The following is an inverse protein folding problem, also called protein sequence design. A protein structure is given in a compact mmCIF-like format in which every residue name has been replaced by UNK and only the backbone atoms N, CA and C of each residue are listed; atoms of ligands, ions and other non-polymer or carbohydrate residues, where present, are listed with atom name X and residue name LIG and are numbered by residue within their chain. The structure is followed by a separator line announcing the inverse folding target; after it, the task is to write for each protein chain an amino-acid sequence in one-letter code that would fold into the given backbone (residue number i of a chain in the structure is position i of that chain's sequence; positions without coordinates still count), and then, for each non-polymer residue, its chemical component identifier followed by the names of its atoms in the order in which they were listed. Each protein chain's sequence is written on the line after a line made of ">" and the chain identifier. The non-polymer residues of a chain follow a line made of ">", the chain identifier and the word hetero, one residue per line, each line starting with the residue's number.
data_IF_053655961816
#
_entry.id   IF_053655961816
#
_cell.length_a   1.000
_cell.length_b   1.000
_cell.length_c   1.000
_cell.angle_alpha   90.00
_cell.angle_beta   90.00
_cell.angle_gamma   90.00
#
_symmetry.space_group_name_H-M   'P 1'
#
loop_
_entity.id
_entity.type
_entity.pdbx_description
1 polymer ?
#
# COMPACT_ATOMS: atom_id res chain seq x y z
N UNK A 1 33.89 15.33 -1.29
CA UNK A 1 32.73 13.74 -0.30
C UNK A 1 31.25 14.20 -0.10
N UNK A 2 31.47 15.47 1.29
CA UNK A 2 30.49 15.98 1.74
C UNK A 2 29.64 16.37 0.98
N UNK A 3 29.64 17.42 0.06
CA UNK A 3 29.06 18.31 -0.84
C UNK A 3 28.15 17.86 -1.71
N UNK A 4 28.79 16.59 -2.33
CA UNK A 4 28.10 15.59 -3.46
C UNK A 4 26.94 15.08 -2.56
N UNK A 5 27.20 14.15 -1.64
CA UNK A 5 26.41 13.38 -0.65
C UNK A 5 25.21 14.53 -0.43
N UNK A 6 25.22 15.22 -0.06
CA UNK A 6 24.36 16.86 0.40
C UNK A 6 23.21 16.95 -0.50
N UNK A 7 24.30 17.14 -1.91
CA UNK A 7 23.49 17.48 -3.42
C UNK A 7 22.99 16.09 -3.56
N UNK A 8 23.25 15.31 -3.82
CA UNK A 8 22.18 13.86 -3.96
C UNK A 8 20.99 13.59 -2.72
N UNK A 9 21.20 13.84 -2.06
CA UNK A 9 20.27 14.03 -0.63
C UNK A 9 19.24 15.44 -1.17
N UNK A 10 19.81 16.20 -1.27
CA UNK A 10 18.41 17.18 -1.82
C UNK A 10 18.03 17.26 -2.94
N UNK A 11 18.90 16.42 -4.12
CA UNK A 11 18.11 16.15 -5.63
C UNK A 11 17.01 15.07 -5.44
N UNK A 12 17.25 14.28 -4.21
CA UNK A 12 16.79 12.98 -4.05
C UNK A 12 15.15 13.37 -3.31
N UNK A 13 15.37 14.38 -2.38
CA UNK A 13 13.79 15.14 -1.21
C UNK A 13 13.32 15.52 -2.18
N UNK A 14 13.28 15.74 -3.52
CA UNK A 14 12.89 17.04 -4.52
C UNK A 14 11.85 15.99 -5.52
N UNK A 15 12.41 14.56 -5.92
CA UNK A 15 11.44 13.95 -6.75
C UNK A 15 10.34 13.41 -6.21
N UNK A 16 9.39 13.41 -6.94
CA UNK A 16 7.99 12.61 -6.30
C UNK A 16 8.39 11.88 -6.20
N UNK A 17 7.92 10.81 -5.23
CA UNK A 17 7.94 9.43 -5.00
C UNK A 17 6.97 8.51 -5.93
N UNK A 18 7.03 8.16 -6.99
CA UNK A 18 6.06 7.20 -7.54
C UNK A 18 6.60 5.21 -6.76
N UNK A 19 5.60 5.00 -6.08
CA UNK A 19 5.86 3.55 -5.86
C UNK A 19 5.32 2.19 -6.55
N UNK A 20 5.97 1.60 -6.97
CA UNK A 20 4.75 0.19 -7.82
C UNK A 20 4.77 -0.46 -6.42
N UNK A 21 3.49 -0.69 -6.31
CA UNK A 21 3.09 -2.06 -5.30
C UNK A 21 2.70 -3.26 -6.14
N UNK A 22 3.69 -4.58 -5.01
CA UNK A 22 3.80 -5.35 -5.72
C UNK A 22 2.42 -6.60 -4.57
N UNK A 23 1.85 -7.75 -5.27
CA UNK A 23 1.18 -8.75 -4.43
C UNK A 23 2.44 -9.97 -4.84
N UNK A 24 3.10 -10.30 -4.18
CA UNK A 24 4.18 -11.32 -3.94
C UNK A 24 4.54 -11.85 -5.23
N UNK A 25 3.16 -13.09 -4.42
CA UNK A 25 2.65 -14.40 -5.26
C UNK A 25 2.21 -13.76 -6.29
N UNK A 26 1.50 -13.07 -7.01
CA UNK A 26 1.16 -12.82 -8.36
C UNK A 26 1.95 -12.37 -9.18
N UNK A 27 3.38 -11.42 -8.37
CA UNK A 27 4.26 -10.85 -9.39
C UNK A 27 4.99 -11.78 -10.52
N UNK A 28 6.22 -12.13 -10.23
CA UNK A 28 7.23 -13.07 -10.58
C UNK A 28 7.78 -14.01 -9.86
N UNK A 29 8.35 -15.11 -10.35
CA UNK A 29 9.16 -15.82 -9.77
C UNK A 29 10.46 -15.83 -10.55
N UNK A 30 11.50 -16.90 -9.86
CA UNK A 30 12.94 -16.94 -10.15
C UNK A 30 12.97 -17.51 -11.13
N UNK A 31 11.98 -19.01 -11.38
CA UNK A 31 12.56 -19.96 -12.12
C UNK A 31 11.15 -20.19 -12.82
N UNK A 32 10.10 -19.87 -12.84
CA UNK A 32 8.84 -19.88 -13.60
C UNK A 32 7.83 -18.77 -13.29
N UNK A 33 7.28 -18.17 -14.86
CA UNK A 33 6.01 -17.02 -13.94
C UNK A 33 4.72 -17.57 -13.37
N UNK A 34 4.05 -17.05 -12.42
CA UNK A 34 2.88 -17.52 -12.07
C UNK A 34 1.83 -17.39 -12.37
N UNK A 35 1.15 -18.14 -12.95
CA UNK A 35 -0.67 -18.93 -13.83
C UNK A 35 -1.44 -18.63 -13.27
N UNK A 36 -2.46 -17.88 -14.11
CA UNK A 36 -3.87 -17.97 -13.32
C UNK A 36 -4.50 -19.51 -13.84
N UNK A 37 -4.04 -20.63 -13.20
CA UNK A 37 -5.00 -21.63 -13.35
C UNK A 37 -5.77 -22.56 -12.92
N UNK A 38 -6.22 -21.61 -11.67
CA UNK A 38 -7.08 -22.88 -10.81
C UNK A 38 -7.68 -21.77 -10.02
N UNK A 39 -9.37 -22.21 -10.02
CA UNK A 39 -10.00 -21.16 -9.21
C UNK A 39 -9.95 -22.03 -7.81
N UNK A 40 -9.32 -22.70 -7.24
CA UNK A 40 -9.21 -23.36 -5.89
C UNK A 40 -9.99 -22.54 -4.94
N UNK A 41 -10.47 -23.06 -3.58
CA UNK A 41 -11.27 -22.57 -2.55
C UNK A 41 -10.46 -23.25 -1.36
N UNK A 42 -10.00 -22.33 -0.49
CA UNK A 42 -9.10 -21.02 -0.81
C UNK A 42 -8.23 -21.01 -2.12
N UNK A 43 -8.18 -19.35 -2.47
CA UNK A 43 -7.63 -19.10 -4.10
C UNK A 43 -5.99 -19.81 -3.20
N UNK A 44 -5.47 -20.65 -4.10
CA UNK A 44 -4.27 -21.06 -4.23
C UNK A 44 -3.00 -20.33 -4.26
N UNK A 45 -1.42 -20.34 -3.73
CA UNK A 45 -0.65 -20.06 -4.34
C UNK A 45 0.05 -20.17 -5.45
N UNK A 46 0.47 -18.95 -6.59
CA UNK A 46 0.56 -18.92 -7.92
C UNK A 46 2.07 -19.17 -7.85
N UNK A 47 2.81 -19.03 -7.13
CA UNK A 47 4.55 -19.01 -7.04
C UNK A 47 5.20 -18.11 -7.24
N UNK A 48 4.78 -16.55 -7.06
CA UNK A 48 5.70 -15.58 -7.46
C UNK A 48 6.34 -15.26 -5.92
N UNK A 49 7.67 -14.91 -6.07
CA UNK A 49 8.47 -14.80 -4.71
C UNK A 49 9.42 -13.49 -4.71
N UNK A 50 10.48 -13.60 -3.46
CA UNK A 50 11.01 -12.60 -4.08
C UNK A 50 12.14 -12.36 -4.52
N UNK A 51 12.77 -13.30 -4.84
CA UNK A 51 14.07 -13.37 -6.16
C UNK A 51 13.50 -13.28 -7.34
N UNK A 52 12.43 -13.66 -7.63
CA UNK A 52 11.41 -13.20 -8.91
C UNK A 52 11.06 -11.78 -9.08
N UNK A 53 10.99 -11.41 -7.71
CA UNK A 53 10.45 -9.43 -7.72
C UNK A 53 12.30 -9.05 -7.81
N UNK A 54 13.57 -9.72 -7.50
CA UNK A 54 14.73 -9.36 -7.48
C UNK A 54 15.22 -9.04 -9.24
N UNK A 55 14.67 -9.52 -9.69
CA UNK A 55 14.98 -10.25 -11.39
C UNK A 55 14.38 -9.18 -11.95
N UNK A 56 13.38 -8.50 -11.28
CA UNK A 56 12.52 -7.58 -12.35
C UNK A 56 12.51 -6.31 -11.82
N UNK A 57 13.89 -6.05 -11.06
CA UNK A 57 14.32 -4.58 -10.52
C UNK A 57 13.98 -3.67 -11.93
N UNK A 58 15.09 -3.72 -12.62
CA UNK A 58 15.34 -3.00 -13.93
C UNK A 58 13.85 -2.78 -14.79
N UNK A 59 12.98 -3.47 -14.90
CA UNK A 59 11.53 -3.26 -15.49
C UNK A 59 10.85 -2.23 -14.80
N UNK A 60 10.84 -2.07 -13.34
CA UNK A 60 10.26 -1.65 -12.30
C UNK A 60 10.81 -0.22 -12.53
N UNK A 61 12.40 0.08 -12.64
CA UNK A 61 12.94 0.76 -12.75
C UNK A 61 12.79 1.77 -13.76
N UNK A 62 12.84 1.06 -15.00
CA UNK A 62 12.56 1.49 -16.59
C UNK A 62 10.98 2.10 -16.32
N UNK A 63 9.91 1.89 -15.57
CA UNK A 63 8.55 2.46 -15.88
C UNK A 63 8.52 3.86 -14.83
N UNK A 64 10.27 4.08 -14.19
CA UNK A 64 10.19 5.13 -13.79
C UNK A 64 9.65 5.43 -11.87
N UNK A 65 9.07 4.31 -11.64
CA UNK A 65 9.19 3.57 -10.44
C UNK A 65 10.73 3.75 -9.31
N UNK A 66 10.30 4.95 -8.81
CA UNK A 66 11.83 5.16 -7.10
C UNK A 66 11.42 4.32 -5.69
N UNK A 67 10.45 3.63 -5.96
CA UNK A 67 10.12 3.01 -4.55
C UNK A 67 9.04 1.70 -4.92
N UNK A 68 9.60 0.58 -4.15
CA UNK A 68 8.51 -0.27 -3.99
C UNK A 68 7.94 -0.91 -3.02
N UNK A 69 6.48 -1.05 -3.32
CA UNK A 69 5.61 -1.63 -1.40
C UNK A 69 5.50 -2.90 -2.00
N UNK A 70 6.04 -3.93 -0.91
CA UNK A 70 5.66 -5.41 -1.08
C UNK A 70 5.04 -5.71 -0.14
N UNK A 71 3.47 -6.03 -1.00
CA UNK A 71 2.90 -7.19 0.00
C UNK A 71 3.01 -7.77 1.69
N UNK A 72 2.10 -8.20 2.14
CA UNK A 72 2.74 -9.12 3.57
C UNK A 72 3.59 -10.34 3.33
N UNK A 73 4.38 -10.27 3.77
CA UNK A 73 5.02 -11.23 3.38
C UNK A 73 5.62 -12.34 4.61
N UNK A 74 4.80 -11.93 5.48
CA UNK A 74 5.00 -12.92 6.77
C UNK A 74 4.28 -14.42 6.65
N UNK A 75 4.81 -15.13 6.91
CA UNK A 75 4.17 -16.89 6.97
C UNK A 75 2.89 -16.97 7.50
N UNK A 76 2.01 -17.22 6.36
CA UNK A 76 0.70 -16.64 5.98
C UNK A 76 -0.03 -18.57 5.50
N UNK A 77 -1.43 -18.58 5.71
CA UNK A 77 -2.06 -19.60 5.44
C UNK A 77 -2.67 -19.11 4.04
N UNK A 78 -2.68 -17.77 3.43
CA UNK A 78 -3.49 -17.34 2.83
C UNK A 78 -2.49 -16.30 1.72
N UNK A 79 -2.09 -16.68 0.27
CA UNK A 79 -1.05 -16.24 -0.65
C UNK A 79 -0.80 -14.71 -0.40
N UNK A 80 -2.11 -14.24 0.06
CA UNK A 80 -1.75 -12.99 -0.04
C UNK A 80 -1.30 -11.50 1.19
N UNK A 81 -0.66 -12.69 2.02
CA UNK A 81 0.04 -12.67 3.45
C UNK A 81 -0.85 -12.05 4.68
N UNK A 82 -2.08 -11.80 4.47
CA UNK A 82 -2.71 -10.81 5.84
C UNK A 82 -2.93 -11.63 6.43
N UNK A 83 -3.05 -12.85 6.64
CA UNK A 83 -3.55 -14.05 7.09
C UNK A 83 -2.03 -14.62 8.26
N UNK A 84 -1.40 -13.39 8.89
CA UNK A 84 -0.10 -13.98 9.31
C UNK A 84 -0.37 -15.30 10.46
N UNK A 85 0.44 -16.47 10.48
CA UNK A 85 0.16 -17.79 11.02
C UNK A 85 1.42 -17.44 11.99
N UNK A 86 2.49 -17.09 12.12
CA UNK A 86 3.54 -17.13 12.76
C UNK A 86 3.80 -15.78 14.23
N UNK A 87 3.85 -16.67 15.24
CA UNK A 87 4.67 -15.69 16.40
C UNK A 87 5.87 -14.72 16.15
N UNK A 88 6.54 -15.14 15.26
CA UNK A 88 7.80 -14.60 15.17
C UNK A 88 8.20 -13.95 13.94
N UNK A 89 8.35 -12.93 13.13
CA UNK A 89 8.96 -12.22 11.94
C UNK A 89 9.50 -13.65 10.94
N UNK A 90 8.82 -14.50 11.21
CA UNK A 90 8.92 -15.66 10.04
C UNK A 90 8.23 -15.04 8.44
N UNK A 91 9.30 -15.56 7.62
CA UNK A 91 9.06 -15.25 5.79
C UNK A 91 8.24 -16.35 5.70
N UNK A 92 7.51 -16.38 5.25
CA UNK A 92 6.73 -17.38 4.46
C UNK A 92 7.64 -17.69 3.41
N UNK A 93 7.37 -19.33 3.36
CA UNK A 93 8.36 -20.54 2.90
C UNK A 93 8.09 -20.06 1.16
N UNK A 94 7.13 -19.91 0.84
CA UNK A 94 6.80 -19.76 -0.96
C UNK A 94 7.42 -18.14 -1.62
N UNK A 95 7.67 -17.23 -0.34
CA UNK A 95 8.15 -16.34 -0.74
C UNK A 95 9.70 -16.16 -1.02
N UNK A 96 10.06 -16.92 0.13
CA UNK A 96 11.22 -17.08 -0.06
C UNK A 96 11.77 -17.08 1.58
N UNK A 97 13.20 -16.55 2.31
CA UNK A 97 14.09 -16.34 3.91
C UNK A 97 14.12 -14.96 3.53
N UNK A 98 14.86 -15.00 5.01
CA UNK A 98 15.56 -13.65 5.76
C UNK A 98 16.48 -13.14 4.62
N UNK A 99 17.47 -13.91 4.19
CA UNK A 99 18.51 -14.05 3.28
C UNK A 99 17.88 -12.95 1.96
N UNK A 100 16.55 -13.86 1.59
CA UNK A 100 15.87 -13.09 -0.06
C UNK A 100 15.62 -11.64 0.28
N UNK A 101 15.01 -10.89 1.53
CA UNK A 101 14.27 -10.12 2.26
C UNK A 101 15.39 -9.33 2.32
N UNK A 102 16.75 -9.08 2.92
CA UNK A 102 17.75 -8.71 2.77
C UNK A 102 18.67 -8.12 1.63
N UNK A 103 18.27 -9.46 0.66
CA UNK A 103 19.07 -9.10 -0.66
C UNK A 103 18.11 -8.21 -1.46
N UNK A 104 16.74 -8.72 -1.43
CA UNK A 104 15.93 -7.24 -1.78
C UNK A 104 16.13 -5.83 -1.88
N UNK A 105 16.39 -6.17 -0.67
CA UNK A 105 16.64 -4.35 0.33
C UNK A 105 17.75 -4.38 -0.48
N UNK A 106 18.80 -4.85 -0.45
CA UNK A 106 20.39 -4.41 -0.77
C UNK A 106 20.16 -4.43 -2.79
N UNK A 107 19.57 -4.58 -3.09
CA UNK A 107 19.77 -5.01 -4.45
C UNK A 107 18.76 -3.55 -4.99
N UNK A 108 17.38 -3.11 -4.48
CA UNK A 108 16.07 -1.93 -4.34
C UNK A 108 17.28 -0.87 -4.34
N UNK A 109 18.23 -1.00 -3.56
CA UNK A 109 18.96 0.12 -3.06
C UNK A 109 20.10 0.40 -3.87
N UNK A 110 20.52 -0.35 -5.02
CA UNK A 110 21.48 -0.30 -5.87
C UNK A 110 20.73 0.49 -6.67
N UNK A 111 19.67 0.53 -7.28
CA UNK A 111 18.63 0.70 -8.12
C UNK A 111 18.11 2.10 -8.01
N UNK A 112 18.63 2.77 -6.74
CA UNK A 112 18.33 3.99 -6.36
C UNK A 112 17.26 4.30 -5.76
N UNK A 113 16.03 3.09 -5.56
CA UNK A 113 14.85 3.19 -5.59
C UNK A 113 14.92 2.99 -3.91
N UNK A 114 13.80 2.74 -2.84
CA UNK A 114 13.07 2.97 -1.26
C UNK A 114 12.79 1.59 -1.84
N UNK A 115 12.08 0.97 -0.46
CA UNK A 115 11.09 -0.15 -0.28
C UNK A 115 10.17 0.01 0.64
N UNK A 116 9.18 -0.09 0.48
CA UNK A 116 8.29 -0.54 1.93
C UNK A 116 8.06 -2.17 2.12
N UNK A 117 7.38 -1.87 3.63
CA UNK A 117 6.65 -3.46 3.65
C UNK A 117 5.09 -2.85 4.15
N UNK A 118 4.12 -4.21 4.04
CA UNK A 118 3.41 -4.27 4.50
C UNK A 118 3.01 -4.59 5.94
N UNK A 119 2.35 -3.85 6.71
CA UNK A 119 2.28 -4.10 8.07
C UNK A 119 1.28 -4.57 8.41
N UNK A 120 0.37 -5.63 9.07
CA UNK A 120 -0.91 -5.67 9.49
C UNK A 120 -1.15 -6.53 11.18
N UNK A 121 -1.04 -4.81 11.93
CA UNK A 121 -1.05 -4.95 14.02
C UNK A 121 -2.03 -5.53 13.94
N UNK A 122 -3.30 -5.31 12.86
CA UNK A 122 -4.91 -5.19 13.67
C UNK A 122 -5.34 -6.51 13.99
N UNK A 123 -4.58 -8.30 13.48
CA UNK A 123 -5.58 -9.21 13.46
C UNK A 123 -4.01 -10.24 12.88
N UNK A 124 -4.35 -11.38 13.18
CA UNK A 124 -3.60 -12.63 12.92
C UNK A 124 -4.79 -13.71 12.79
N UNK A 125 -3.76 -14.73 12.17
CA UNK A 125 -4.90 -16.37 11.64
C UNK A 125 -5.37 -17.23 13.04
N UNK A 126 -6.09 -17.65 13.61
CA UNK A 126 -6.46 -18.66 14.68
C UNK A 126 -5.46 -19.34 15.36
N UNK A 127 -4.27 -20.12 13.51
CA UNK A 127 -3.84 -20.82 13.70
C UNK A 127 -2.11 -20.27 14.59
N UNK A 128 -2.00 -18.70 14.51
CA UNK A 128 -1.14 -18.29 15.38
C UNK A 128 -1.02 -18.79 16.63
N UNK A 129 0.23 -19.00 16.61
CA UNK A 129 1.09 -19.40 17.85
C UNK A 129 0.36 -18.44 19.12
N UNK A 130 0.69 -17.20 19.25
CA UNK A 130 -0.04 -16.04 20.15
C UNK A 130 -1.74 -15.67 20.31
N UNK A 131 -2.27 -16.43 19.51
CA UNK A 131 -3.81 -16.58 20.10
C UNK A 131 -4.15 -18.13 20.89
N UNK A 132 -3.47 -19.04 21.19
CA UNK A 132 -3.54 -19.94 22.16
C UNK A 132 -2.53 -19.66 23.12
N UNK A 133 -1.11 -19.11 23.02
CA UNK A 133 -0.71 -18.92 24.22
C UNK A 133 -1.34 -17.65 24.80
N UNK A 134 -1.55 -16.61 24.34
CA UNK A 134 -2.08 -15.41 25.21
C UNK A 134 -3.69 -15.00 24.37
N UNK A 135 -4.42 -15.80 25.06
CA UNK A 135 -5.54 -14.91 24.60
C UNK A 135 -6.12 -13.56 25.10
N UNK A 136 -5.63 -13.74 26.37
CA UNK A 136 -6.14 -11.96 26.78
C UNK A 136 -5.53 -11.06 25.49
N UNK A 137 -4.67 -10.96 24.68
CA UNK A 137 -4.23 -10.03 24.19
C UNK A 137 -4.95 -9.92 23.13
N UNK A 138 -6.26 -10.63 23.01
CA UNK A 138 -7.30 -10.12 21.89
C UNK A 138 -8.75 -9.48 22.47
N UNK A 139 -9.41 -8.78 21.83
CA UNK A 139 -10.65 -8.30 22.24
C UNK A 139 -11.68 -9.16 21.97
N UNK A 140 -12.48 -8.96 23.50
CA UNK A 140 -13.61 -9.79 23.80
C UNK A 140 -13.96 -8.90 24.45
N UNK A 141 -14.77 -7.98 23.05
CA UNK A 141 -15.69 -7.11 23.73
C UNK A 141 -17.39 -8.22 24.31
N UNK A 142 -17.95 -7.64 25.16
CA UNK A 142 -19.70 -8.32 25.54
C UNK A 142 -19.64 -10.34 25.83
N UNK A 143 -18.37 -11.00 26.26
CA UNK A 143 -17.65 -11.81 26.24
C UNK A 143 -17.67 -12.56 24.92
N UNK A 144 -17.21 -12.42 24.19
CA UNK A 144 -17.16 -12.66 22.91
C UNK A 144 -15.82 -12.35 21.96
N UNK A 145 -15.26 -13.20 21.54
CA UNK A 145 -14.10 -12.37 20.39
C UNK A 145 -14.58 -11.48 19.22
N UNK A 146 -14.05 -10.26 19.23
CA UNK A 146 -14.10 -9.92 17.98
C UNK A 146 -13.16 -10.24 16.82
N UNK A 147 -13.69 -10.06 15.76
CA UNK A 147 -12.97 -10.69 14.42
C UNK A 147 -13.49 -9.35 13.12
N UNK A 148 -11.91 -9.65 12.45
CA UNK A 148 -11.83 -8.79 11.35
C UNK A 148 -12.71 -9.16 10.44
N UNK A 149 -13.43 -8.24 9.81
CA UNK A 149 -15.23 -8.39 9.23
C UNK A 149 -15.61 -9.46 8.58
N UNK A 150 -15.71 -9.82 10.32
CA UNK A 150 -16.46 -11.00 10.96
C UNK A 150 -15.61 -12.20 10.25
N UNK A 151 -14.44 -12.47 9.85
CA UNK A 151 -14.18 -13.34 9.47
C UNK A 151 -13.32 -14.47 10.99
N UNK A 152 -14.62 -15.61 11.33
CA UNK A 152 -13.63 -15.82 12.34
C UNK A 152 -12.34 -16.70 13.04
N UNK A 153 -11.84 -16.56 11.37
CA UNK A 153 -10.21 -16.95 11.23
C UNK A 153 -9.30 -16.06 11.94
N UNK A 154 -9.93 -14.95 12.02
CA UNK A 154 -8.79 -13.25 12.11
C UNK A 154 -9.75 -12.58 13.45
N UNK A 155 -8.67 -12.98 14.34
CA UNK A 155 -9.53 -12.61 15.75
C UNK A 155 -8.25 -11.09 15.67
N UNK A 156 -9.32 -10.24 16.13
CA UNK A 156 -8.71 -8.84 16.20
C UNK A 156 -7.83 -8.59 17.88
N UNK A 157 -6.56 -8.26 17.43
CA UNK A 157 -5.76 -7.78 18.71
C UNK A 157 -6.25 -6.93 19.31
N UNK A 158 -5.43 -6.63 20.95
CA UNK A 158 -5.67 -5.63 21.41
C UNK A 158 -4.85 -5.04 22.17
N UNK A 159 -4.74 -4.36 21.27
CA UNK A 159 -3.12 -3.15 21.00
C UNK A 159 -2.72 -2.48 22.32
N UNK A 160 -3.86 -2.05 22.86
CA UNK A 160 -4.03 -1.16 24.41
C UNK A 160 -3.53 -2.68 25.79
N UNK A 161 -3.26 -3.64 25.40
CA UNK A 161 -2.62 -4.57 26.19
C UNK A 161 -1.31 -4.25 25.54
N UNK A 162 -0.40 -4.10 27.32
CA UNK A 162 0.94 -3.40 27.18
C UNK A 162 1.94 -4.67 26.41
N UNK A 163 1.91 -6.03 26.46
CA UNK A 163 2.09 -7.03 26.07
C UNK A 163 2.07 -7.29 24.38
N UNK A 164 0.57 -7.10 23.87
CA UNK A 164 0.22 -6.99 22.68
C UNK A 164 0.90 -5.88 21.98
N UNK A 165 0.87 -4.87 22.42
CA UNK A 165 1.43 -3.57 22.35
C UNK A 165 3.07 -3.80 21.76
N UNK A 166 3.53 -4.55 22.66
CA UNK A 166 5.04 -4.35 22.67
C UNK A 166 5.57 -5.49 21.74
N UNK A 167 4.97 -6.55 21.84
CA UNK A 167 5.36 -7.73 20.50
C UNK A 167 4.93 -7.10 19.13
N UNK A 168 3.97 -6.57 18.99
CA UNK A 168 3.86 -5.87 17.55
C UNK A 168 4.53 -4.75 17.33
N UNK A 169 4.74 -3.50 18.29
CA UNK A 169 5.92 -2.89 18.20
C UNK A 169 7.81 -3.18 17.39
N UNK A 170 8.09 -4.61 17.90
CA UNK A 170 8.78 -4.96 17.75
C UNK A 170 9.11 -5.64 16.71
N UNK A 171 7.63 -6.19 16.04
CA UNK A 171 7.55 -6.55 14.58
C UNK A 171 7.84 -5.89 13.84
N UNK A 172 7.58 -4.61 13.77
CA UNK A 172 7.59 -3.38 12.96
C UNK A 172 9.22 -2.87 13.07
N UNK A 173 9.66 -2.61 14.51
CA UNK A 173 11.15 -2.66 14.44
C UNK A 173 11.95 -3.46 13.69
N UNK A 174 11.98 -4.91 13.56
CA UNK A 174 12.89 -5.90 12.80
C UNK A 174 12.49 -5.41 10.94
N UNK A 175 10.93 -4.99 10.60
CA UNK A 175 11.25 -4.75 9.01
C UNK A 175 12.46 -3.11 8.67
N UNK A 176 12.32 -2.38 10.25
CA UNK A 176 12.85 -1.27 9.72
C UNK A 176 14.76 -1.62 9.86
N UNK A 177 15.06 -3.01 10.84
CA UNK A 177 16.10 -3.46 10.66
C UNK A 177 16.63 -4.27 9.69
N UNK A 178 15.93 -4.66 8.84
CA UNK A 178 15.72 -5.25 7.76
C UNK A 178 16.18 -4.54 6.70
N UNK A 179 16.03 -2.38 7.08
CA UNK A 179 16.28 -1.70 6.13
C UNK A 179 15.01 -1.10 5.12
N UNK A 180 13.94 -1.56 5.63
CA UNK A 180 12.53 -1.14 4.78
C UNK A 180 12.88 0.87 5.09
N UNK A 181 12.75 1.47 4.02
CA UNK A 181 12.45 2.79 4.32
C UNK A 181 10.92 3.61 4.57
N UNK A 182 10.00 2.64 4.50
CA UNK A 182 8.31 3.17 5.24
C UNK A 182 8.04 1.93 5.64
N UNK A 183 6.45 1.93 6.31
CA UNK A 183 5.57 0.70 6.57
C UNK A 183 4.44 1.44 6.45
N UNK A 184 3.70 0.43 5.29
CA UNK A 184 2.45 0.79 4.90
C UNK A 184 1.68 -0.07 6.45
N UNK A 185 0.84 0.62 7.25
CA UNK A 185 -0.19 -0.18 8.43
C UNK A 185 -1.50 -0.66 7.49
N UNK A 186 -1.48 -1.68 7.47
CA UNK A 186 -2.97 -2.01 6.96
C UNK A 186 -4.09 -2.09 8.04
N UNK A 187 -5.59 -1.80 7.66
CA UNK A 187 -6.59 -1.25 8.38
C UNK A 187 -6.34 -0.23 9.50
N UNK A 188 -5.46 0.99 9.46
CA UNK A 188 -4.86 1.69 10.63
C UNK A 188 -6.16 2.31 11.25
N UNK A 189 -7.46 1.75 10.74
CA UNK A 189 -8.40 2.34 11.86
C UNK A 189 -8.93 1.44 12.60
N UNK A 190 -8.23 0.05 12.76
CA UNK A 190 -8.47 -0.82 13.74
C UNK A 190 -7.67 -0.53 15.21
N UNK A 191 -6.50 -0.45 15.01
CA UNK A 191 -5.43 -0.34 16.08
C UNK A 191 -5.98 1.14 16.78
N UNK A 192 -5.87 1.67 18.38
CA UNK A 192 -5.90 2.75 18.66
C UNK A 192 -5.22 3.69 18.57
N UNK A 193 -5.06 4.79 18.91
CA UNK A 193 -4.49 6.29 18.37
C UNK A 193 -2.88 6.12 19.26
N UNK A 194 -3.26 5.96 20.56
CA UNK A 194 -2.17 5.52 21.05
C UNK A 194 -1.42 4.47 20.64
N UNK A 195 -1.84 3.43 20.38
CA UNK A 195 -0.56 2.42 19.71
C UNK A 195 0.13 2.89 18.37
N UNK A 196 -0.39 3.78 17.64
CA UNK A 196 0.20 3.97 16.58
C UNK A 196 1.05 5.22 16.74
N UNK A 197 0.43 6.05 17.71
CA UNK A 197 1.61 7.24 17.77
C UNK A 197 2.75 6.59 18.97
N UNK A 198 2.47 5.87 19.37
CA UNK A 198 3.82 4.71 20.76
C UNK A 198 4.41 4.55 19.17
N UNK A 199 3.98 3.32 18.10
CA UNK A 199 4.73 2.91 17.23
C UNK A 199 5.60 3.78 16.36
N UNK A 200 5.02 4.75 16.11
CA UNK A 200 5.46 6.04 15.38
C UNK A 200 6.81 6.55 16.38
N UNK A 201 6.92 6.82 17.63
CA UNK A 201 7.62 7.62 18.56
C UNK A 201 8.81 6.24 18.74
N UNK A 202 8.59 4.71 18.41
CA UNK A 202 9.45 4.00 18.67
C UNK A 202 10.30 3.91 17.58
N UNK A 203 9.57 3.48 16.58
CA UNK A 203 10.43 3.46 14.90
C UNK A 203 11.79 4.91 14.88
N UNK A 204 10.62 6.38 15.23
CA UNK A 204 11.07 7.37 14.46
C UNK A 204 12.52 7.73 15.62
N UNK A 205 12.69 7.02 17.16
CA UNK A 205 13.82 6.61 18.07
C UNK A 205 14.90 6.49 17.65
N UNK A 206 14.87 5.54 16.98
CA UNK A 206 15.72 4.22 15.96
C UNK A 206 16.25 4.84 13.95
N UNK A 207 14.76 4.65 14.01
CA UNK A 207 15.15 5.09 12.22
C UNK A 207 14.15 6.32 11.98
N UNK A 208 14.85 7.54 11.63
CA UNK A 208 14.17 8.81 12.00
C UNK A 208 13.54 8.91 10.93
N UNK A 209 14.59 8.42 9.39
CA UNK A 209 13.41 8.34 8.41
C UNK A 209 12.98 7.41 7.97
N UNK A 210 12.73 6.24 8.29
CA UNK A 210 11.32 5.37 7.86
C UNK A 210 9.96 6.09 8.10
N UNK A 211 9.49 6.10 7.02
CA UNK A 211 7.97 6.51 7.07
C UNK A 211 6.63 5.70 7.43
N UNK A 212 5.68 6.30 8.53
CA UNK A 212 4.37 5.53 8.30
C UNK A 212 3.01 5.62 7.99
N UNK A 213 2.93 4.89 7.29
CA UNK A 213 1.69 4.92 6.07
C UNK A 213 0.44 4.19 6.50
N UNK A 214 -0.74 4.86 6.74
CA UNK A 214 -1.72 4.37 7.40
C UNK A 214 -2.60 3.93 6.05
N UNK A 215 -3.53 2.77 5.84
CA UNK A 215 -4.36 2.23 5.44
C UNK A 215 -5.83 3.22 6.06
N UNK A 216 -6.54 3.98 5.72
CA UNK A 216 -7.84 4.67 6.65
C UNK A 216 -8.47 4.72 5.49
N UNK A 217 -9.80 3.81 5.66
CA UNK A 217 -11.04 3.92 4.81
C UNK A 217 -12.30 4.55 5.72
N UNK A 218 -12.94 5.15 4.82
CA UNK A 218 -13.95 6.60 6.36
C UNK A 218 -15.11 5.37 6.14
N UNK A 219 -15.70 4.12 5.55
CA UNK A 219 -16.99 3.70 5.65
C UNK A 219 -16.66 2.28 5.66
N UNK A 220 -16.39 1.74 6.79
CA UNK A 220 -16.16 0.65 7.49
C UNK A 220 -17.03 0.55 8.56
N UNK A 221 -18.12 -0.34 8.59
CA UNK A 221 -18.79 -0.46 9.65
C UNK A 221 -18.01 -0.72 11.28
N UNK A 222 -17.00 -1.01 11.42
CA UNK A 222 -16.31 -1.73 12.83
C UNK A 222 -15.61 -0.64 13.07
N UNK A 223 -15.48 0.80 12.45
CA UNK A 223 -14.58 1.63 13.06
C UNK A 223 -15.00 1.97 14.66
N UNK A 224 -14.21 2.19 15.66
CA UNK A 224 -14.70 2.10 16.92
C UNK A 224 -14.60 3.60 17.45
N UNK A 225 -13.57 3.96 16.57
CA UNK A 225 -13.04 5.63 17.35
C UNK A 225 -12.97 6.88 16.10
N UNK A 226 -13.88 7.72 16.70
CA UNK A 226 -13.93 9.04 16.16
C UNK A 226 -13.46 9.94 17.23
N UNK A 227 -12.61 10.95 16.86
CA UNK A 227 -12.08 11.95 17.48
C UNK A 227 -12.21 13.25 17.51
N UNK A 228 -12.48 14.21 18.32
CA UNK A 228 -13.01 15.46 18.05
C UNK A 228 -12.79 15.65 16.67
N UNK A 229 -11.93 15.87 16.66
CA UNK A 229 -10.94 16.59 15.04
C UNK A 229 -12.13 15.77 13.69
N UNK A 230 -12.77 14.76 13.95
CA UNK A 230 -13.45 14.21 12.91
C UNK A 230 -14.74 14.92 13.27
N UNK A 231 -15.42 14.98 13.93
CA UNK A 231 -16.52 15.25 14.59
C UNK A 231 -16.61 16.87 14.29
N UNK A 232 -15.41 17.91 14.19
CA UNK A 232 -15.10 19.07 13.98
C UNK A 232 -15.33 19.14 12.76
N UNK A 233 -14.57 18.44 11.55
CA UNK A 233 -14.48 18.56 10.25
C UNK A 233 -15.76 18.16 9.65
N UNK A 234 -16.58 17.39 9.99
CA UNK A 234 -17.88 16.84 9.87
C UNK A 234 -18.64 17.89 9.62
N UNK A 235 -18.80 18.40 11.04
CA UNK A 235 -19.81 19.81 11.06
C UNK A 235 -19.52 20.97 9.90
N UNK A 236 -18.03 21.37 9.62
CA UNK A 236 -17.45 22.25 8.58
C UNK A 236 -17.48 21.60 6.85
N UNK A 237 -18.02 21.01 7.12
CA UNK A 237 -18.42 19.80 5.54
C UNK A 237 -17.28 19.36 4.75
N UNK A 238 -16.28 18.69 5.36
CA UNK A 238 -16.06 17.24 5.30
C UNK A 238 -16.20 16.45 5.20
N UNK A 239 -15.73 15.81 3.64
CA UNK A 239 -16.51 14.38 3.50
C UNK A 239 -16.41 13.66 4.84
N UNK A 240 -16.75 12.28 4.78
CA UNK A 240 -16.43 11.26 5.98
C UNK A 240 -15.04 10.70 6.06
N UNK A 241 -14.49 10.31 4.32
CA UNK A 241 -13.30 10.09 4.31
C UNK A 241 -12.14 10.92 4.36
N UNK A 242 -11.95 12.01 4.09
CA UNK A 242 -11.73 13.71 4.55
C UNK A 242 -11.93 13.35 6.47
N UNK A 243 -12.70 13.50 6.82
CA UNK A 243 -12.67 14.05 8.24
C UNK A 243 -11.91 12.53 8.93
N UNK A 244 -11.98 11.73 8.41
CA UNK A 244 -11.15 10.07 8.50
C UNK A 244 -9.82 9.88 8.72
N UNK A 245 -9.45 10.50 7.33
CA UNK A 245 -8.26 10.55 7.01
C UNK A 245 -7.18 11.34 8.04
N UNK A 246 -8.20 12.77 8.48
CA UNK A 246 -7.78 14.11 9.37
C UNK A 246 -7.40 13.53 10.87
N UNK A 247 -7.82 12.40 11.24
CA UNK A 247 -7.34 11.82 12.65
C UNK A 247 -6.06 11.31 12.77
N UNK A 248 -5.95 11.46 11.83
CA UNK A 248 -4.25 10.80 11.74
C UNK A 248 -3.29 11.61 11.34
N UNK A 249 -3.30 12.98 11.36
CA UNK A 249 -3.02 14.02 11.52
C UNK A 249 -1.73 14.23 12.89
N UNK A 250 -0.32 14.07 12.46
CA UNK A 250 0.42 13.95 13.72
C UNK A 250 0.58 12.39 14.81
N UNK A 251 -0.40 11.59 14.04
CA UNK A 251 -0.17 10.28 14.39
C UNK A 251 0.43 9.47 13.53
N UNK A 252 0.34 9.43 12.32
CA UNK A 252 1.01 9.13 11.39
C UNK A 252 1.96 9.82 10.31
N UNK A 253 2.84 9.25 9.39
CA UNK A 253 3.74 10.57 8.43
C UNK A 253 2.48 10.78 7.29
N UNK A 254 1.42 10.20 7.14
CA UNK A 254 0.54 10.24 6.01
C UNK A 254 -0.43 9.16 6.18
N UNK A 255 -1.26 9.14 4.72
CA UNK A 255 -2.09 8.08 4.88
C UNK A 255 -2.32 7.38 3.32
N UNK A 256 -2.90 6.46 2.85
CA UNK A 256 -3.13 6.49 1.24
C UNK A 256 -4.35 6.91 1.33
N UNK A 257 -4.43 7.77 0.14
CA UNK A 257 -5.26 8.90 -0.45
C UNK A 257 -6.80 8.30 -0.64
N UNK A 258 -7.67 7.82 0.30
CA UNK A 258 -9.16 7.18 -0.30
C UNK A 258 -9.89 8.58 -0.95
N UNK A 259 -9.84 9.40 -0.41
CA UNK A 259 -10.54 10.58 -1.06
C UNK A 259 -10.41 11.03 -2.42
N UNK A 260 -9.11 11.18 -2.53
CA UNK A 260 -8.57 11.21 -3.65
C UNK A 260 -8.72 10.26 -5.08
N UNK A 261 -9.09 9.26 -4.43
CA UNK A 261 -9.32 7.37 -5.36
C UNK A 261 -10.91 8.35 -5.32
N UNK A 262 -11.42 8.27 -4.41
CA UNK A 262 -13.10 8.54 -4.63
C UNK A 262 -13.27 9.87 -5.23
N UNK A 263 -12.69 10.88 -5.49
CA UNK A 263 -12.73 12.32 -6.08
C UNK A 263 -12.76 11.85 -7.93
N UNK A 264 -11.49 11.03 -7.91
CA UNK A 264 -10.94 10.30 -9.58
C UNK A 264 -12.63 9.50 -10.19
N UNK A 265 -12.39 8.64 -9.05
CA UNK A 265 -13.36 7.40 -9.52
C UNK A 265 -14.89 8.30 -9.80
N UNK A 266 -15.53 9.25 -9.14
CA UNK A 266 -16.82 9.79 -9.21
C UNK A 266 -16.94 10.84 -10.73
N UNK A 267 -15.48 11.27 -10.83
CA UNK A 267 -15.73 12.24 -11.98
C UNK A 267 -15.60 11.22 -13.51
N UNK A 268 -15.43 10.28 -13.48
CA UNK A 268 -14.83 8.67 -14.42
C UNK A 268 -16.51 8.29 -14.51
N UNK A 269 -17.14 7.78 -13.17
CA UNK A 269 -18.92 7.76 -13.29
C UNK A 269 -19.33 8.74 -14.10
N UNK A 270 -19.39 9.49 -13.85
CA UNK A 270 -20.01 10.83 -14.02
C UNK A 270 -19.96 11.44 -15.24
N UNK A 271 -18.71 10.93 -15.86
CA UNK A 271 -18.05 11.13 -17.30
C UNK A 271 -17.91 12.98 -16.78
N UNK A 272 -17.02 13.50 -15.87
CA UNK A 272 -16.69 14.39 -15.93
C UNK A 272 -15.10 14.50 -16.61
N UNK A 273 -14.90 15.59 -17.39
CA UNK A 273 -13.48 15.99 -17.79
C UNK A 273 -12.09 15.52 -16.81
N UNK A 274 -11.33 14.96 -16.88
CA UNK A 274 -10.31 14.76 -15.86
C UNK A 274 -9.22 15.62 -15.78
N UNK A 275 -9.07 16.40 -16.81
CA UNK A 275 -8.64 18.14 -16.53
C UNK A 275 -9.38 19.11 -16.77
N UNK A 276 -10.67 19.31 -15.99
CA UNK A 276 -11.62 20.13 -15.85
C UNK A 276 -11.17 21.03 -14.62
N UNK A 277 -11.63 22.19 -15.03
CA UNK A 277 -11.27 23.45 -13.44
C UNK A 277 -11.87 22.86 -12.93
N UNK A 278 -13.65 22.63 -12.77
CA UNK A 278 -14.24 21.67 -11.39
C UNK A 278 -13.29 20.87 -10.84
N UNK A 279 -13.25 19.50 -11.39
CA UNK A 279 -11.98 19.11 -10.93
C UNK A 279 -10.82 19.13 -10.58
N UNK A 280 -10.01 20.39 -10.83
CA UNK A 280 -8.96 20.46 -10.44
C UNK A 280 -9.08 21.39 -8.87
N UNK A 281 -10.41 22.23 -9.00
CA UNK A 281 -10.53 22.78 -7.80
C UNK A 281 -11.24 21.66 -6.55
N UNK A 282 -12.17 20.91 -6.92
CA UNK A 282 -11.89 19.84 -5.85
C UNK A 282 -10.95 19.04 -5.19
N UNK A 283 -9.98 18.48 -6.47
CA UNK A 283 -8.91 18.52 -5.55
C UNK A 283 -7.68 19.30 -5.25
N UNK A 284 -8.05 20.08 -5.14
CA UNK A 284 -7.05 21.30 -4.65
C UNK A 284 -7.40 22.05 -3.37
N UNK A 285 -8.85 21.48 -3.27
CA UNK A 285 -9.80 21.73 -1.87
C UNK A 285 -9.68 21.13 -1.23
N UNK A 286 -9.36 19.87 -1.68
CA UNK A 286 -9.10 18.07 -0.49
C UNK A 286 -7.67 18.29 -0.08
N UNK A 287 -6.65 18.94 -0.92
CA UNK A 287 -5.15 18.75 -0.14
C UNK A 287 -4.94 19.98 0.42
N UNK A 288 -5.90 21.08 0.29
CA UNK A 288 -5.66 22.39 1.20
C UNK A 288 -6.10 22.24 2.59
N UNK A 289 -6.99 20.93 2.80
CA UNK A 289 -7.88 20.86 4.15
C UNK A 289 -6.75 19.95 5.49
N UNK A 290 -5.46 19.58 4.59
CA UNK A 290 -4.24 18.96 5.16
C UNK A 290 -3.15 19.74 5.54
N UNK A 291 -2.15 19.53 6.86
CA UNK A 291 -1.06 20.17 6.71
C UNK A 291 -0.06 19.71 5.47
N UNK A 292 0.81 20.63 5.13
CA UNK A 292 1.76 20.27 4.81
C UNK A 292 2.84 19.14 4.57
N UNK A 293 3.23 18.74 5.89
CA UNK A 293 4.04 17.85 6.38
C UNK A 293 3.39 16.38 6.38
N UNK A 294 1.63 16.46 6.06
CA UNK A 294 0.67 15.17 5.97
C UNK A 294 1.05 14.73 4.94
N UNK A 295 1.64 13.13 4.66
CA UNK A 295 1.67 12.78 3.35
C UNK A 295 0.17 12.13 2.95
N UNK A 296 -0.58 12.74 1.85
CA UNK A 296 -1.32 11.92 0.97
C UNK A 296 -0.67 11.55 -0.17
N UNK A 297 -0.40 9.83 0.17
CA UNK A 297 -0.16 8.68 -1.22
C UNK A 297 -1.00 8.85 -2.57
N UNK A 298 -1.22 9.33 -3.14
CA UNK A 298 -2.35 8.96 -4.34
C UNK A 298 -2.09 7.59 -5.22
N UNK A 299 -3.48 7.24 -5.24
CA UNK A 299 -3.17 5.78 -5.90
C UNK A 299 -4.89 5.96 -6.68
N UNK A 300 -5.07 5.06 -8.06
CA UNK A 300 -5.86 4.67 -8.94
C UNK A 300 -6.90 3.43 -8.16
N UNK A 301 -5.91 2.59 -8.12
CA UNK A 301 -6.18 1.22 -7.83
C UNK A 301 -5.51 0.53 -6.96
N UNK A 302 -5.76 -0.78 -6.15
CA UNK A 302 -4.91 -1.89 -5.71
C UNK A 302 -5.49 -2.80 -4.87
N UNK A 303 -5.37 -3.83 -4.57
CA UNK A 303 -5.41 -4.78 -4.39
C UNK A 303 -6.87 -5.46 -3.77
N UNK A 304 -7.61 -3.92 -3.18
CA UNK A 304 -8.98 -4.45 -2.83
C UNK A 304 -10.03 -3.51 -3.46
N UNK A 305 -9.67 -2.67 -4.57
CA UNK A 305 -10.23 -2.06 -5.21
C UNK A 305 -10.27 -2.70 -6.71
N UNK A 306 -11.62 -2.04 -7.48
CA UNK A 306 -11.58 -2.24 -9.08
C UNK A 306 -10.57 -1.46 -9.83
N UNK A 307 -9.63 -2.81 -10.85
CA UNK A 307 -8.90 -1.66 -11.19
C UNK A 307 -8.87 -0.61 -12.31
N UNK A 308 -8.23 0.48 -12.12
CA UNK A 308 -8.41 1.57 -13.19
C UNK A 308 -8.83 1.78 -14.89
N UNK A 309 -8.62 0.83 -15.03
CA UNK A 309 -9.22 0.19 -16.44
C UNK A 309 -10.87 -0.56 -16.47
N UNK A 310 -10.74 -0.72 -15.30
CA UNK A 310 -12.23 -1.11 -15.36
C UNK A 310 -13.00 0.02 -15.50
N UNK A 311 -12.95 1.65 -14.95
CA UNK A 311 -14.27 2.40 -14.97
C UNK A 311 -13.36 3.65 -15.86
N UNK A 312 -12.25 3.48 -16.67
CA UNK A 312 -11.72 3.97 -17.51
C UNK A 312 -12.74 3.62 -19.25
N UNK A 313 -12.31 1.99 -18.93
CA UNK A 313 -13.05 1.37 -20.53
C UNK A 313 -12.04 1.43 -21.40
N UNK A 314 -10.72 2.39 -21.45
CA UNK A 314 -10.18 2.11 -22.70
C UNK A 314 -8.89 3.02 -22.31
N UNK A 315 -7.56 2.68 -22.49
CA UNK A 315 -6.00 2.57 -21.70
C UNK A 315 -6.11 3.56 -22.21
N UNK A 316 -6.61 5.09 -23.48
CA UNK A 316 -6.41 5.92 -23.28
C UNK A 316 -6.34 6.88 -22.39
N UNK A 317 -7.98 6.94 -21.92
CA UNK A 317 -8.38 7.68 -20.35
C UNK A 317 -7.44 7.11 -19.62
N UNK A 318 -7.14 5.77 -19.07
CA UNK A 318 -6.49 5.42 -18.06
C UNK A 318 -5.06 6.22 -17.99
N UNK A 319 -4.09 6.52 -19.24
CA UNK A 319 -3.30 7.24 -19.39
C UNK A 319 -3.61 8.55 -18.83
N UNK A 320 -5.03 9.66 -19.68
CA UNK A 320 -5.22 10.79 -19.14
C UNK A 320 -5.06 10.67 -17.47
N UNK A 321 -5.66 9.77 -16.67
CA UNK A 321 -6.01 9.96 -15.62
C UNK A 321 -4.89 10.07 -14.42
N UNK A 322 -3.44 9.31 -15.02
CA UNK A 322 -2.50 9.02 -14.31
C UNK A 322 -1.71 9.99 -14.61
N UNK A 323 -1.61 10.66 -16.24
CA UNK A 323 -0.94 12.31 -16.20
C UNK A 323 -1.57 13.12 -15.33
N UNK A 324 -3.08 13.37 -15.00
CA UNK A 324 -3.60 14.14 -13.98
C UNK A 324 -3.47 13.64 -12.16
N UNK A 325 -3.13 12.46 -12.28
CA UNK A 325 -2.63 12.30 -10.71
C UNK A 325 -1.36 12.77 -10.84
N UNK A 326 -0.26 12.43 -11.51
CA UNK A 326 1.20 12.69 -11.51
C UNK A 326 1.09 14.48 -11.70
N UNK A 327 0.55 14.48 -12.05
CA UNK A 327 0.68 16.55 -12.05
C UNK A 327 0.58 17.39 -10.58
N UNK A 328 -0.12 16.70 -9.73
CA UNK A 328 -0.10 16.97 -8.42
C UNK A 328 1.39 16.96 -7.52
N UNK A 329 2.10 16.31 -8.07
CA UNK A 329 3.62 16.12 -7.50
C UNK A 329 3.59 15.45 -6.33
N UNK A 330 2.60 14.68 -5.69
CA UNK A 330 2.63 13.75 -4.20
C UNK A 330 3.07 12.25 -4.28
N UNK A 331 3.46 12.05 -3.45
CA UNK A 331 3.68 10.41 -3.72
C UNK A 331 2.24 9.61 -4.06
N UNK A 332 2.92 8.73 -5.31
CA UNK A 332 1.92 8.34 -5.95
C UNK A 332 2.36 6.66 -6.25
N UNK A 333 1.16 5.60 -6.02
CA UNK A 333 1.20 4.47 -5.73
C UNK A 333 0.39 4.02 -7.33
N UNK A 334 1.23 3.07 -7.72
CA UNK A 334 0.88 2.15 -8.75
C UNK A 334 1.10 1.00 -9.00
N UNK A 335 -0.82 0.23 -8.94
CA UNK A 335 -0.20 -1.16 -8.68
C UNK A 335 -0.17 -2.29 -9.50
N UNK A 336 0.35 -3.26 -9.17
CA UNK A 336 1.35 -4.11 -10.73
C UNK A 336 0.09 -4.57 -11.49
N UNK A 337 0.66 -4.29 -12.79
CA UNK A 337 -0.28 -4.88 -14.06
C UNK A 337 -1.05 -3.73 -14.36
N UNK A 338 -1.31 -2.56 -13.68
CA UNK A 338 -2.38 -1.11 -14.27
C UNK A 338 -1.66 -0.57 -15.47
N UNK A 339 0.32 -0.75 -15.36
CA UNK A 339 0.69 -0.12 -16.73
C UNK A 339 0.60 -0.99 -17.58
N UNK A 340 0.06 -2.30 -17.71
CA UNK A 340 -0.10 -3.70 -18.62
C UNK A 340 -1.73 -3.50 -19.17
N UNK A 341 -2.31 -2.10 -18.90
CA UNK A 341 -3.78 -2.17 -18.80
C UNK A 341 -4.55 -3.62 -18.09
N UNK A 342 -4.21 -4.19 -17.48
CA UNK A 342 -4.91 -5.25 -16.56
C UNK A 342 -6.32 -4.83 -16.00
N UNK A 343 -7.19 -5.73 -15.76
CA UNK A 343 -8.70 -4.88 -15.84
C UNK A 343 -9.44 -6.36 -15.04
N UNK A 344 -10.09 -5.93 -14.62
CA UNK A 344 -11.15 -6.64 -13.74
C UNK A 344 -12.57 -7.21 -14.64
N UNK A 345 -12.97 -7.98 -15.01
CA UNK A 345 -14.28 -8.52 -16.10
C UNK A 345 -15.45 -8.17 -15.05
N UNK A 346 -15.26 -8.65 -13.87
CA UNK A 346 -16.64 -8.38 -13.16
C UNK A 346 -16.22 -7.33 -11.77
N UNK A 347 -16.76 -6.74 -11.62
CA UNK A 347 -16.60 -5.70 -10.17
C UNK A 347 -16.45 -6.23 -8.69
N UNK A 348 -15.37 -5.81 -8.18
CA UNK A 348 -15.09 -6.77 -6.54
C UNK A 348 -16.28 -6.23 -6.21
N UNK A 349 -16.73 -7.16 -4.66
CA UNK A 349 -17.84 -7.48 -4.37
C UNK A 349 -18.72 -7.88 -4.87
N UNK A 350 -18.97 -8.50 -6.09
CA UNK A 350 -20.54 -9.39 -6.41
C UNK A 350 -20.23 -10.63 -6.34
N UNK A 351 -19.35 -11.01 -5.99
CA UNK A 351 -18.40 -12.90 -5.65
C UNK A 351 -18.23 -13.15 -4.89
N UNK A 352 -18.51 -14.61 -4.08
CA UNK A 352 -17.69 -15.39 -3.45
C UNK A 352 -16.13 -14.96 -3.77
N UNK A 353 -15.11 -14.70 -3.02
CA UNK A 353 -13.80 -14.28 -3.71
C UNK A 353 -13.26 -13.40 -4.57
N UNK A 354 -13.87 -12.12 -4.85
CA UNK A 354 -14.16 -11.85 -5.87
C UNK A 354 -12.78 -10.82 -6.37
N UNK A 355 -12.10 -10.61 -4.92
CA UNK A 355 -10.93 -9.77 -4.78
C UNK A 355 -9.76 -10.73 -5.48
N UNK A 356 -9.96 -11.81 -5.90
CA UNK A 356 -8.95 -12.64 -7.32
C UNK A 356 -8.90 -11.90 -8.47
N UNK A 357 -10.58 -11.00 -8.72
CA UNK A 357 -10.33 -10.95 -9.92
C UNK A 357 -9.59 -9.27 -10.03
N UNK A 358 -9.05 -8.54 -9.15
CA UNK A 358 -8.09 -7.70 -9.39
C UNK A 358 -6.41 -8.17 -8.67
N UNK A 359 -6.26 -9.52 -8.80
CA UNK A 359 -5.39 -9.78 -7.97
C UNK A 359 -4.57 -11.42 -8.65
N UNK A 360 -4.95 -10.67 -10.32
CA UNK A 360 -4.36 -11.87 -11.50
C UNK A 360 -2.87 -11.79 -11.54
N UNK A 361 -2.44 -13.46 -11.83
CA UNK A 361 -1.04 -13.09 -11.95
C UNK A 361 -0.40 -12.24 -13.27
N UNK A 362 0.74 -11.69 -12.79
CA UNK A 362 1.21 -10.46 -14.36
C UNK A 362 1.50 -11.60 -15.38
N UNK A 363 1.45 -10.85 -16.15
CA UNK A 363 1.67 -11.68 -17.61
C UNK A 363 3.18 -11.09 -18.32
N UNK A 364 3.89 -11.98 -18.06
CA UNK A 364 5.10 -11.67 -18.51
C UNK A 364 5.63 -12.12 -19.79
N UNK A 365 4.41 -12.52 -20.53
CA UNK A 365 4.23 -13.27 -21.86
C UNK A 365 4.04 -12.31 -22.80
N UNK A 366 3.07 -11.93 -22.61
CA UNK A 366 2.34 -11.18 -23.32
C UNK A 366 2.23 -9.43 -22.97
N UNK A 367 3.62 -9.18 -22.35
CA UNK A 367 4.37 -7.42 -22.08
C UNK A 367 3.83 -6.82 -23.64
N UNK A 368 2.65 -6.22 -22.99
CA UNK A 368 2.82 -5.36 -24.81
C UNK A 368 3.43 -4.16 -24.34
N UNK A 369 5.39 -4.42 -24.57
CA UNK A 369 6.17 -3.00 -24.70
C UNK A 369 5.38 -1.59 -25.31
N UNK A 370 4.26 -1.86 -25.92
CA UNK A 370 3.57 -0.92 -26.84
C UNK A 370 2.69 0.11 -26.07
N UNK A 371 2.08 -1.03 -24.61
CA UNK A 371 1.26 -0.18 -24.16
C UNK A 371 2.13 0.31 -22.60
N UNK A 372 3.17 0.07 -22.22
CA UNK A 372 3.79 0.29 -21.89
C UNK A 372 4.34 1.47 -22.25
N UNK A 373 5.06 1.89 -23.09
CA UNK A 373 5.31 3.09 -23.36
C UNK A 373 4.68 4.36 -23.44
N UNK A 374 3.01 3.93 -23.68
CA UNK A 374 2.00 4.53 -24.00
C UNK A 374 1.30 4.84 -22.53
N UNK A 375 1.76 4.09 -21.62
CA UNK A 375 0.82 4.47 -20.36
C UNK A 375 1.94 5.45 -19.52
N UNK A 376 3.31 5.57 -19.56
CA UNK A 376 4.12 5.91 -18.69
C UNK A 376 4.87 7.26 -19.57
N UNK A 377 4.65 8.04 -20.71
CA UNK A 377 5.65 8.64 -21.14
C UNK A 377 5.73 10.20 -20.52
N UNK A 378 5.24 10.23 -19.62
CA UNK A 378 5.19 11.64 -18.56
C UNK A 378 6.41 10.89 -17.33
N UNK A 379 6.18 9.90 -16.82
CA UNK A 379 6.82 9.69 -16.13
C UNK A 379 8.80 9.49 -16.24
N UNK A 380 9.26 9.40 -17.64
CA UNK A 380 10.45 9.20 -18.43
C UNK A 380 10.80 10.40 -18.54
N UNK A 381 9.55 11.29 -19.14
CA UNK A 381 10.41 13.04 -19.83
C UNK A 381 10.33 13.46 -18.32
N UNK A 382 9.99 13.68 -17.16
CA UNK A 382 10.61 14.39 -16.06
C UNK A 382 11.77 13.68 -15.67
N UNK A 383 12.15 12.40 -15.82
CA UNK A 383 13.76 12.32 -15.50
C UNK A 383 14.53 13.05 -16.12
N UNK A 384 14.04 13.06 -17.85
CA UNK A 384 15.31 13.92 -18.88
C UNK A 384 15.50 15.24 -18.74
N UNK A 385 14.34 16.13 -18.68
CA UNK A 385 14.31 17.70 -18.43
C UNK A 385 14.81 18.19 -17.16
N UNK A 386 15.19 17.65 -16.20
CA UNK A 386 16.50 17.64 -14.99
C UNK A 386 18.12 17.42 -15.90
N UNK A 387 18.34 17.39 -16.60
CA UNK A 387 19.56 16.98 -16.91
C UNK A 387 19.84 18.05 -18.14
N UNK A 388 19.19 19.17 -17.91
CA UNK A 388 19.78 20.32 -19.48
C UNK A 388 19.16 21.62 -18.68
N UNK A 389 20.16 21.95 -17.14
CA UNK A 389 20.62 23.59 -17.43
C UNK A 389 22.10 23.51 -16.76
N UNK A 390 22.92 23.29 -17.30
CA UNK A 390 24.07 24.26 -17.44
C UNK A 390 24.74 24.66 -16.60
#
# INVERSE_FOLDING_TARGET
>A
MLNFLSKYLYVQRNKQRIVYQIMIDRFANDSKFPKNNDNGTPPPFRGGNINGIINRLDYIADLGANSILLSPFLKSNAYHGYHCTTAMNEIEPQFGNEEDIQSFVKYTKRHKMTCGADFVPNHCHITNPIYVEHNDWFEFPNKEYKFYANIKDLPVLNLDHPEAREYMIKQALQLCEWGFDYIRIDHATGPSYSFLHELRMQVKRKYKNVRLIGEVVGEMDFMPLVCKRYNDNINEGWSVQEARQSEYVGILNGVLDYEYYDIVKDALLHKTPINSKALRERVKKHFSRYPKNFELWLFLDNHDLDRILYYCKEVNKVKEVIDFTYSWKRPTIIYYGTEQGMKNMVAIHRMEYDDETVRQCMDWNGINHNAFKTLYPCVLNNQHETNVVK
#
